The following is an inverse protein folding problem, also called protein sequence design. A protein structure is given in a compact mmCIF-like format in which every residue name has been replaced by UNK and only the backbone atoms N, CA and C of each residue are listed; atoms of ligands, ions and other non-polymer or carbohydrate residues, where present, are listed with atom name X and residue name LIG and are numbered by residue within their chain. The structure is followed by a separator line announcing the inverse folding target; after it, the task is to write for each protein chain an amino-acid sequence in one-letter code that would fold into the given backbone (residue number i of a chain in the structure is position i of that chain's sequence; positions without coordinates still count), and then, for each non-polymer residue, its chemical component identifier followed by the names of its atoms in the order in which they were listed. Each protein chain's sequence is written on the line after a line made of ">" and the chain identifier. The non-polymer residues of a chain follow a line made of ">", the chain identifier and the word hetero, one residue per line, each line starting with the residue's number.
data_IF_929891067220
#
_entry.id   IF_929891067220
#
_cell.length_a   1.000
_cell.length_b   1.000
_cell.length_c   1.000
_cell.angle_alpha   90.00
_cell.angle_beta   90.00
_cell.angle_gamma   90.00
#
_symmetry.space_group_name_H-M   'P 1'
#
loop_
_entity.id
_entity.type
_entity.pdbx_description
1 polymer ?
#
# COMPACT_ATOMS: atom_id res chain seq x y z
N UNK A 1 34.47 46.18 -35.53
CA UNK A 1 35.72 45.46 -34.13
C UNK A 1 34.53 45.38 -33.42
N UNK A 2 34.33 44.36 -33.06
CA UNK A 2 33.68 43.96 -31.54
C UNK A 2 34.50 43.37 -30.73
N UNK A 3 35.02 43.93 -29.55
CA UNK A 3 35.80 43.75 -28.75
C UNK A 3 34.67 43.70 -27.22
N UNK A 4 34.26 42.35 -26.78
CA UNK A 4 34.96 42.29 -25.23
C UNK A 4 34.05 40.87 -24.52
N UNK A 5 34.10 39.74 -24.42
CA UNK A 5 33.98 38.53 -23.78
C UNK A 5 34.52 39.00 -22.37
N UNK A 6 33.20 39.42 -21.60
CA UNK A 6 33.25 39.09 -20.11
C UNK A 6 32.35 37.94 -19.93
N UNK A 7 33.12 36.63 -19.36
CA UNK A 7 32.53 35.07 -18.80
C UNK A 7 33.84 35.90 -17.04
N UNK A 8 32.34 35.32 -16.43
CA UNK A 8 32.60 35.16 -15.27
C UNK A 8 31.21 34.79 -14.31
N UNK A 9 31.29 34.19 -13.61
CA UNK A 9 30.33 33.81 -12.49
C UNK A 9 28.50 33.56 -12.87
N UNK A 10 28.36 32.19 -13.07
CA UNK A 10 27.73 31.65 -11.66
C UNK A 10 28.02 29.89 -11.94
N UNK A 11 28.84 29.91 -11.38
CA UNK A 11 28.95 28.08 -10.76
C UNK A 11 28.54 27.82 -10.20
N UNK A 12 26.95 27.62 -9.79
CA UNK A 12 26.19 27.03 -9.13
C UNK A 12 26.16 25.77 -9.07
N UNK A 13 26.77 24.49 -8.69
CA UNK A 13 26.69 23.34 -8.67
C UNK A 13 25.72 23.45 -7.28
N UNK A 14 24.37 23.18 -7.40
CA UNK A 14 23.39 22.56 -6.56
C UNK A 14 22.98 21.22 -7.41
N UNK A 15 23.51 19.88 -7.43
CA UNK A 15 23.06 19.24 -7.37
C UNK A 15 22.38 19.12 -5.79
N UNK A 16 21.01 18.92 -5.82
CA UNK A 16 19.81 19.02 -4.53
C UNK A 16 18.48 18.40 -5.46
N UNK A 17 19.04 17.00 -5.77
CA UNK A 17 17.64 15.86 -5.86
C UNK A 17 16.48 16.83 -5.12
N UNK A 18 15.61 17.81 -6.03
CA UNK A 18 14.56 17.89 -5.63
C UNK A 18 13.60 17.71 -6.53
N UNK A 19 14.30 16.87 -7.81
CA UNK A 19 13.02 16.50 -8.64
C UNK A 19 12.25 15.24 -8.18
N UNK A 20 11.48 15.49 -7.58
CA UNK A 20 10.07 14.13 -6.98
C UNK A 20 9.29 15.02 -8.39
N UNK A 21 9.57 14.82 -9.14
CA UNK A 21 8.73 14.65 -10.55
C UNK A 21 8.50 13.41 -11.28
N UNK A 22 7.51 12.60 -10.31
CA UNK A 22 7.05 11.74 -10.98
C UNK A 22 6.08 12.52 -11.85
N UNK A 23 6.35 13.38 -12.69
CA UNK A 23 5.25 13.52 -13.75
C UNK A 23 5.44 11.94 -14.15
N UNK A 24 5.14 10.64 -14.13
CA UNK A 24 4.74 9.54 -14.47
C UNK A 24 3.16 9.44 -14.94
N UNK A 25 2.65 8.92 -16.29
CA UNK A 25 0.97 8.66 -16.48
C UNK A 25 1.02 7.95 -15.05
N UNK A 26 -0.11 8.09 -14.66
CA UNK A 26 -0.83 7.46 -12.90
C UNK A 26 -0.16 6.04 -13.51
N UNK A 27 0.30 5.53 -12.93
CA UNK A 27 0.76 4.32 -12.49
C UNK A 27 0.02 3.21 -11.34
N UNK A 28 -0.39 1.74 -11.67
CA UNK A 28 -0.56 1.17 -10.70
C UNK A 28 0.52 1.64 -9.30
N UNK A 29 -0.10 1.38 -8.32
CA UNK A 29 0.95 1.19 -7.05
C UNK A 29 -0.29 0.40 -5.91
N UNK A 30 0.90 0.02 -5.17
CA UNK A 30 0.77 -1.30 -3.96
C UNK A 30 -0.43 -0.34 -3.04
N UNK A 31 0.08 1.00 -2.87
CA UNK A 31 -1.11 1.38 -2.13
C UNK A 31 -2.48 1.38 -2.49
N UNK A 32 -2.76 2.04 -3.70
CA UNK A 32 -3.75 2.71 -4.38
C UNK A 32 -4.49 1.39 -4.24
N UNK A 33 -4.30 0.51 -4.85
CA UNK A 33 -4.63 -0.89 -5.00
C UNK A 33 -5.46 -1.32 -3.60
N UNK A 34 -4.53 -1.33 -2.78
CA UNK A 34 -4.68 -1.43 -0.89
C UNK A 34 -5.87 -0.74 -0.48
N UNK A 35 -5.79 0.60 -1.02
CA UNK A 35 -7.26 1.48 -0.53
C UNK A 35 -8.26 1.09 -1.58
N UNK A 36 -8.56 0.67 -2.40
CA UNK A 36 -9.66 0.22 -3.43
C UNK A 36 -10.22 -1.70 -2.65
N UNK A 37 -9.30 -2.10 -2.62
CA UNK A 37 -9.94 -3.42 -2.04
C UNK A 37 -9.98 -3.70 -0.48
N UNK A 38 -9.61 -2.97 0.21
CA UNK A 38 -9.66 -2.53 1.51
C UNK A 38 -11.21 -2.48 2.44
N UNK A 39 -11.91 -3.86 3.03
CA UNK A 39 -12.92 -3.34 3.49
C UNK A 39 -14.35 -4.58 2.29
N UNK A 40 -13.59 -4.85 1.08
CA UNK A 40 -14.09 -5.97 0.59
C UNK A 40 -14.01 -7.42 0.53
N UNK A 41 -15.22 -7.97 0.78
CA UNK A 41 -14.80 -9.30 1.48
C UNK A 41 -15.10 -10.65 0.44
N UNK A 42 -15.26 -9.90 -0.73
CA UNK A 42 -15.29 -10.74 -2.24
C UNK A 42 -14.90 -10.66 -3.57
N UNK A 43 -14.21 -11.43 -4.04
CA UNK A 43 -13.29 -10.81 -5.12
C UNK A 43 -13.81 -10.83 -6.28
N UNK A 44 -14.97 -10.86 -6.64
CA UNK A 44 -15.82 -10.40 -7.78
C UNK A 44 -15.76 -9.06 -7.57
N UNK A 45 -16.63 -7.97 -6.16
CA UNK A 45 -16.87 -6.82 -6.00
C UNK A 45 -15.28 -6.39 -6.21
N UNK A 46 -14.24 -6.78 -5.79
CA UNK A 46 -13.05 -6.13 -5.69
C UNK A 46 -12.26 -5.98 -6.85
N UNK A 47 -12.50 -7.00 -7.90
CA UNK A 47 -12.15 -6.71 -9.52
C UNK A 47 -13.54 -5.59 -9.73
N UNK A 48 -14.47 -5.40 -9.72
CA UNK A 48 -15.53 -4.14 -10.11
C UNK A 48 -15.02 -3.31 -9.64
N UNK A 49 -14.85 -3.12 -8.27
CA UNK A 49 -14.13 -2.19 -7.82
C UNK A 49 -12.74 -1.96 -8.51
N UNK A 50 -11.71 -2.22 -9.06
CA UNK A 50 -10.80 -1.61 -9.55
C UNK A 50 -10.49 -1.44 -10.69
N UNK A 51 -11.72 -2.35 -11.96
CA UNK A 51 -12.40 -1.65 -12.82
C UNK A 51 -12.35 -0.44 -13.14
N UNK A 52 -13.69 0.17 -12.03
CA UNK A 52 -14.22 1.21 -11.69
C UNK A 52 -13.19 2.50 -11.69
N UNK A 53 -12.52 1.66 -10.91
CA UNK A 53 -11.22 3.06 -10.43
C UNK A 53 -10.25 2.92 -12.04
N UNK A 54 -10.67 2.36 -13.36
CA UNK A 54 -10.01 2.69 -14.22
C UNK A 54 -8.72 2.11 -14.79
N UNK A 55 -8.89 0.79 -13.89
CA UNK A 55 -7.55 -0.16 -14.23
C UNK A 55 -7.86 -1.62 -14.41
N UNK A 56 -6.94 -1.83 -15.91
CA UNK A 56 -7.35 -3.35 -16.23
C UNK A 56 -6.88 -4.64 -15.06
N UNK A 57 -7.97 -5.10 -14.62
CA UNK A 57 -7.68 -6.53 -13.68
C UNK A 57 -8.50 -8.14 -14.47
N UNK A 58 -7.57 -8.55 -13.67
CA UNK A 58 -7.69 -9.90 -14.41
C UNK A 58 -8.12 -10.73 -12.83
N UNK A 59 -8.96 -11.81 -12.85
CA UNK A 59 -9.40 -13.12 -11.89
C UNK A 59 -8.57 -14.43 -12.35
N UNK A 60 -7.60 -15.10 -11.42
CA UNK A 60 -7.18 -16.27 -11.74
C UNK A 60 -7.67 -16.97 -9.97
N UNK A 61 -8.50 -17.57 -9.91
CA UNK A 61 -8.99 -18.44 -8.41
C UNK A 61 -8.93 -17.32 -7.43
N UNK A 62 -7.79 -17.53 -6.69
CA UNK A 62 -7.99 -15.99 -5.35
C UNK A 62 -7.38 -14.98 -5.53
N UNK A 63 -6.77 -15.19 -6.93
CA UNK A 63 -5.87 -13.76 -7.38
C UNK A 63 -6.56 -12.93 -8.01
N UNK A 64 -6.41 -11.62 -7.93
CA UNK A 64 -6.62 -10.64 -9.07
C UNK A 64 -5.00 -9.90 -9.49
N UNK A 65 -4.96 -10.01 -10.73
CA UNK A 65 -3.47 -9.36 -11.20
C UNK A 65 -4.38 -7.90 -11.74
N UNK A 66 -3.64 -6.99 -11.62
CA UNK A 66 -3.94 -5.14 -12.09
C UNK A 66 -2.47 -4.44 -12.69
N UNK A 67 -3.03 -4.08 -13.68
CA UNK A 67 -2.08 -3.74 -15.22
C UNK A 67 -1.33 -4.29 -14.85
N UNK A 68 -0.42 -5.64 -15.10
CA UNK A 68 0.56 -6.57 -15.36
C UNK A 68 1.29 -6.28 -13.59
N UNK A 69 1.05 -5.32 -13.47
CA UNK A 69 2.07 -4.97 -11.87
C UNK A 69 1.86 -4.93 -10.85
N UNK A 70 0.18 -5.11 -10.39
CA UNK A 70 0.17 -5.59 -8.56
C UNK A 70 -0.77 -6.74 -8.96
N UNK A 71 0.15 -7.74 -8.02
CA UNK A 71 -0.74 -8.91 -7.63
C UNK A 71 -1.90 -8.64 -6.23
N UNK A 72 -2.76 -9.02 -6.25
CA UNK A 72 -4.39 -8.82 -4.90
C UNK A 72 -4.56 -10.31 -4.71
N UNK A 73 -4.37 -11.27 -3.90
CA UNK A 73 -4.54 -12.06 -3.42
C UNK A 73 -5.05 -12.34 -2.37
N UNK A 74 -6.29 -12.71 -2.42
CA UNK A 74 -7.99 -12.99 -1.29
C UNK A 74 -6.93 -14.26 -0.07
N UNK A 75 -7.12 -13.67 1.21
CA UNK A 75 -6.69 -15.19 1.55
C UNK A 75 -8.31 -14.93 2.69
N UNK A 76 -9.26 -16.11 2.44
CA UNK A 76 -10.01 -16.81 3.08
C UNK A 76 -10.14 -16.66 4.81
N UNK A 77 -11.09 -16.30 5.39
CA UNK A 77 -10.94 -16.21 6.68
C UNK A 77 -10.52 -17.77 7.15
N UNK A 78 -9.53 -18.02 8.16
CA UNK A 78 -8.86 -19.10 8.85
C UNK A 78 -9.53 -19.30 10.28
N UNK A 79 -9.31 -20.51 10.57
CA UNK A 79 -9.53 -20.73 12.25
C UNK A 79 -8.64 -21.34 12.79
N UNK A 80 -7.69 -20.53 13.65
CA UNK A 80 -6.92 -21.10 14.28
C UNK A 80 -6.62 -21.43 15.38
N UNK A 81 -5.46 -21.70 16.34
CA UNK A 81 -6.09 -22.06 17.65
C UNK A 81 -5.62 -21.09 18.24
N UNK A 82 -5.61 -19.55 17.90
CA UNK A 82 -5.53 -18.31 18.63
C UNK A 82 -7.14 -18.06 17.92
N UNK A 83 -8.37 -18.42 17.60
CA UNK A 83 -9.76 -17.79 17.15
C UNK A 83 -9.39 -17.92 15.54
N UNK A 84 -10.50 -16.95 15.42
CA UNK A 84 -11.23 -16.79 14.13
C UNK A 84 -9.83 -15.58 13.37
N UNK A 85 -9.54 -15.59 12.32
CA UNK A 85 -8.53 -14.63 11.76
C UNK A 85 -9.72 -14.28 9.95
N UNK A 86 -9.83 -13.19 10.25
CA UNK A 86 -10.73 -12.54 9.21
C UNK A 86 -10.00 -12.70 7.43
N UNK A 87 -10.85 -12.81 6.74
CA UNK A 87 -10.41 -12.58 5.01
C UNK A 87 -9.74 -11.55 5.30
N UNK A 88 -8.52 -11.62 4.55
CA UNK A 88 -7.72 -10.81 4.51
C UNK A 88 -6.65 -10.61 2.70
N UNK A 89 -6.77 -9.19 1.86
CA UNK A 89 -6.23 -9.00 0.99
C UNK A 89 -4.68 -9.21 1.14
N UNK A 90 -3.70 -9.96 0.24
CA UNK A 90 -2.59 -9.84 0.22
C UNK A 90 -2.34 -8.88 -0.93
N UNK A 91 -1.78 -7.27 -1.21
CA UNK A 91 -0.98 -6.90 -2.37
C UNK A 91 0.58 -6.97 -2.49
N UNK A 92 0.88 -7.47 -3.24
CA UNK A 92 2.16 -6.61 -3.55
C UNK A 92 2.77 -6.70 -5.38
N UNK A 93 3.46 -5.86 -5.60
CA UNK A 93 4.32 -5.51 -7.15
C UNK A 93 4.60 -6.64 -7.34
N UNK A 94 4.30 -6.50 -8.87
CA UNK A 94 4.88 -8.17 -9.55
C UNK A 94 6.98 -7.90 -9.76
N UNK A 95 7.41 -6.57 -9.54
CA UNK A 95 8.66 -6.87 -9.55
C UNK A 95 9.61 -7.27 -8.53
N UNK A 96 10.91 -7.21 -8.59
CA UNK A 96 11.48 -7.99 -7.60
C UNK A 96 11.95 -7.29 -6.51
N UNK A 97 11.78 -6.01 -6.00
CA UNK A 97 11.55 -5.25 -4.96
C UNK A 97 10.21 -5.34 -3.74
N UNK A 98 9.74 -5.51 -3.68
CA UNK A 98 8.05 -5.36 -3.74
C UNK A 98 7.86 -5.49 -2.37
N UNK A 99 7.51 -4.66 -1.63
CA UNK A 99 6.51 -4.09 -0.47
C UNK A 99 4.86 -4.89 -0.65
N UNK A 100 5.31 -6.03 0.39
CA UNK A 100 3.71 -6.45 0.76
C UNK A 100 2.84 -5.83 1.37
N UNK A 101 1.70 -5.11 1.35
CA UNK A 101 0.76 -4.86 1.57
C UNK A 101 -0.72 -5.65 2.51
N UNK A 102 -0.88 -5.83 3.59
CA UNK A 102 -2.27 -6.80 3.92
C UNK A 102 -3.17 -5.79 4.40
N UNK A 103 -4.23 -6.11 3.84
CA UNK A 103 -5.17 -5.21 4.69
C UNK A 103 -6.47 -6.10 4.81
N UNK A 104 -7.35 -6.02 6.13
CA UNK A 104 -8.51 -6.37 5.93
C UNK A 104 -9.61 -6.54 5.27
N UNK A 105 -10.66 -7.40 4.79
CA UNK A 105 -12.07 -7.47 4.18
C UNK A 105 -13.23 -7.01 5.51
N UNK A 106 -13.77 -6.28 5.36
CA UNK A 106 -14.25 -5.56 6.43
C UNK A 106 -15.82 -6.82 7.35
N UNK A 107 -15.47 -7.98 6.85
CA UNK A 107 -16.37 -8.82 7.75
C UNK A 107 -15.40 -9.75 8.60
N UNK A 108 -14.93 -9.13 9.59
CA UNK A 108 -14.91 -9.58 10.72
C UNK A 108 -13.78 -8.65 11.77
N UNK A 109 -14.92 -7.50 12.10
CA UNK A 109 -14.70 -6.71 13.42
C UNK A 109 -15.80 -7.13 14.24
N UNK A 110 -16.53 -8.31 14.46
CA UNK A 110 -17.52 -8.70 15.65
C UNK A 110 -16.88 -8.59 16.87
N UNK A 111 -16.56 -7.68 18.11
CA UNK A 111 -17.00 -7.25 18.83
C UNK A 111 -16.23 -7.23 19.98
N UNK A 112 -14.70 -7.47 19.26
CA UNK A 112 -13.47 -7.69 21.01
C UNK A 112 -12.02 -6.51 20.46
N UNK A 113 -12.08 -6.07 19.32
CA UNK A 113 -10.50 -5.58 19.05
C UNK A 113 -10.10 -3.76 19.18
N UNK A 114 -11.15 -3.57 20.05
CA UNK A 114 -11.23 -2.43 20.98
C UNK A 114 -10.38 -2.39 22.24
N UNK A 115 -10.16 -3.42 22.94
CA UNK A 115 -8.90 -3.60 23.92
C UNK A 115 -7.24 -3.98 23.61
N UNK A 116 -7.23 -4.28 22.62
CA UNK A 116 -5.65 -4.45 21.99
C UNK A 116 -4.80 -3.30 21.71
N UNK A 117 -5.56 -2.15 21.46
CA UNK A 117 -4.40 -0.59 21.15
C UNK A 117 -4.32 -0.06 22.44
N UNK A 118 -5.33 -0.11 23.35
CA UNK A 118 -5.00 0.81 24.79
C UNK A 118 -3.90 0.06 25.84
N UNK A 119 -4.23 -1.64 25.71
CA UNK A 119 -3.11 -1.96 26.64
C UNK A 119 -1.46 -2.16 26.28
N UNK A 120 -1.36 -1.83 25.41
CA UNK A 120 0.13 -1.20 24.77
C UNK A 120 0.24 0.17 24.56
N UNK A 121 -0.49 0.69 25.16
CA UNK A 121 -0.23 2.28 25.71
C UNK A 121 0.28 2.46 27.16
N UNK A 122 -0.35 1.84 27.98
CA UNK A 122 -0.19 2.09 29.53
C UNK A 122 0.11 1.20 30.04
N UNK A 123 0.82 -0.32 29.31
CA UNK A 123 2.41 -0.55 29.87
C UNK A 123 3.72 -0.84 30.11
N UNK A 124 3.63 0.38 29.71
CA UNK A 124 5.42 1.00 29.27
C UNK A 124 5.19 2.29 30.28
N UNK A 125 4.51 2.29 31.17
CA UNK A 125 4.97 3.52 32.13
C UNK A 125 4.38 2.91 33.73
N UNK A 126 5.25 1.37 34.29
CA UNK A 126 5.30 1.07 35.47
C UNK A 126 6.82 0.04 35.56
N UNK A 127 7.56 0.91 35.41
CA UNK A 127 8.79 0.12 36.14
C UNK A 127 9.25 1.46 36.28
N UNK A 128 9.90 2.38 37.08
CA UNK A 128 10.78 2.95 37.49
C UNK A 128 10.76 4.29 39.25
N UNK A 129 11.10 4.17 39.96
CA UNK A 129 10.95 5.08 41.14
C UNK A 129 9.76 4.65 41.66
N UNK A 130 9.08 4.80 42.95
CA UNK A 130 10.52 4.26 44.11
C UNK A 130 9.76 3.61 45.82
#
# INVERSE_FOLDING_TARGET
>A
MPSDFGASDIHCDQSTINQSTTTRRGGVSVDGVANIVAGIPAIGIALRALEAAGWHATIAGNRITVDEQVLVQFVAPTVGTFGRIGATWMIHAVTEASQTLIVGTGLDYTADAHRIVTEAVDGHRAESVS
#
